data_IF_701306097368
#
_entry.id   IF_701306097368
#
_cell.length_a   1.000
_cell.length_b   1.000
_cell.length_c   1.000
_cell.angle_alpha   90.00
_cell.angle_beta   90.00
_cell.angle_gamma   90.00
#
_symmetry.space_group_name_H-M   'P 1'
#
loop_
_entity.id
_entity.type
_entity.pdbx_description
1 polymer ?
#
# COMPACT_ATOMS: atom_id res chain seq x y z
N UNK A 1 -69.64 -12.43 -26.98
CA UNK A 1 -68.48 -10.78 -26.76
C UNK A 1 -68.87 -9.50 -27.01
N UNK A 2 -69.26 -8.99 -25.63
CA UNK A 2 -69.54 -7.74 -25.14
C UNK A 2 -68.99 -6.95 -26.02
N UNK A 3 -69.02 -5.83 -26.89
CA UNK A 3 -68.79 -5.03 -27.52
C UNK A 3 -68.35 -3.79 -26.80
N UNK A 4 -67.27 -3.48 -26.21
CA UNK A 4 -66.86 -2.34 -25.66
C UNK A 4 -66.51 -1.05 -26.34
N UNK A 5 -67.79 0.08 -25.64
CA UNK A 5 -68.39 1.17 -26.19
C UNK A 5 -67.21 2.13 -26.72
N UNK A 6 -66.96 2.40 -27.46
CA UNK A 6 -65.96 3.46 -27.74
C UNK A 6 -65.55 4.70 -27.15
N UNK A 7 -66.40 5.02 -26.27
CA UNK A 7 -66.05 6.20 -24.67
C UNK A 7 -65.84 5.40 -23.65
N UNK A 8 -65.78 4.27 -23.76
CA UNK A 8 -64.95 3.82 -22.45
C UNK A 8 -63.52 3.64 -22.79
N UNK A 9 -63.27 2.79 -24.04
CA UNK A 9 -62.42 3.15 -24.93
C UNK A 9 -60.75 4.04 -24.89
N UNK A 10 -61.76 5.33 -25.01
CA UNK A 10 -61.60 7.08 -24.97
C UNK A 10 -60.74 6.98 -23.38
N UNK A 11 -61.47 6.76 -22.38
CA UNK A 11 -61.79 7.07 -20.88
C UNK A 11 -60.68 6.30 -20.51
N UNK A 12 -60.21 4.94 -21.04
CA UNK A 12 -59.18 3.93 -21.11
C UNK A 12 -57.85 4.39 -21.40
N UNK A 13 -57.51 4.75 -22.77
CA UNK A 13 -56.49 5.52 -22.61
C UNK A 13 -56.37 6.70 -22.19
N UNK A 14 -57.08 7.80 -21.63
CA UNK A 14 -56.94 8.93 -20.94
C UNK A 14 -56.31 8.45 -19.62
N UNK A 15 -56.85 7.35 -18.70
CA UNK A 15 -56.78 7.23 -17.66
C UNK A 15 -54.98 6.29 -17.89
N UNK A 16 -55.09 5.57 -18.88
CA UNK A 16 -53.40 5.16 -19.07
C UNK A 16 -52.44 6.19 -19.62
N UNK A 17 -52.94 7.41 -20.73
CA UNK A 17 -52.17 8.21 -21.02
C UNK A 17 -51.29 9.04 -19.00
N UNK A 18 -52.19 9.19 -18.65
CA UNK A 18 -52.23 9.78 -16.89
C UNK A 18 -51.00 8.80 -16.10
N UNK A 19 -51.69 8.09 -16.23
CA UNK A 19 -50.68 6.75 -15.25
C UNK A 19 -49.03 6.65 -15.71
N UNK A 20 -49.06 6.50 -17.04
CA UNK A 20 -47.72 6.69 -17.63
C UNK A 20 -46.90 7.98 -17.44
N UNK A 21 -47.62 9.14 -17.51
CA UNK A 21 -47.03 10.40 -17.22
C UNK A 21 -46.43 10.71 -15.74
N UNK A 22 -47.72 10.08 -14.98
CA UNK A 22 -47.23 10.29 -13.30
C UNK A 22 -45.80 9.18 -13.28
N UNK A 23 -45.50 8.12 -14.13
CA UNK A 23 -44.81 7.17 -13.58
C UNK A 23 -43.29 7.76 -14.35
N UNK A 24 -43.53 8.39 -15.49
CA UNK A 24 -42.44 8.94 -16.16
C UNK A 24 -41.90 10.22 -15.54
N UNK A 25 -42.59 11.22 -14.65
CA UNK A 25 -42.53 11.92 -13.92
C UNK A 25 -41.77 11.41 -12.60
N UNK A 26 -42.14 10.22 -11.95
CA UNK A 26 -41.44 9.74 -10.92
C UNK A 26 -39.87 8.65 -11.02
N UNK A 27 -40.17 8.36 -11.93
CA UNK A 27 -39.16 7.81 -12.35
C UNK A 27 -37.57 8.80 -12.86
N UNK A 28 -38.27 10.09 -13.56
CA UNK A 28 -37.30 10.89 -14.07
C UNK A 28 -36.95 11.48 -12.49
N UNK A 29 -37.78 11.78 -11.72
CA UNK A 29 -36.88 12.27 -10.36
C UNK A 29 -35.70 11.33 -9.80
N UNK A 30 -36.19 10.11 -9.59
CA UNK A 30 -35.60 8.96 -8.94
C UNK A 30 -34.26 8.74 -10.13
N UNK A 31 -34.13 8.66 -11.06
CA UNK A 31 -33.38 9.05 -11.77
C UNK A 31 -32.11 10.23 -11.64
N UNK A 32 -32.86 11.42 -11.45
CA UNK A 32 -31.99 12.70 -11.00
C UNK A 32 -31.48 12.66 -9.71
N UNK A 33 -32.31 12.28 -8.75
CA UNK A 33 -31.46 11.58 -7.31
C UNK A 33 -30.15 10.89 -7.42
N UNK A 34 -30.61 9.75 -7.96
CA UNK A 34 -29.28 8.65 -8.37
C UNK A 34 -28.36 9.82 -8.74
N UNK A 35 -28.60 10.45 -9.96
CA UNK A 35 -27.12 10.68 -10.87
C UNK A 35 -26.42 11.93 -9.90
N UNK A 36 -27.49 12.89 -8.58
CA UNK A 36 -26.75 13.55 -7.62
C UNK A 36 -26.23 12.43 -6.79
N UNK A 37 -26.61 11.80 -6.16
CA UNK A 37 -25.79 10.95 -5.48
C UNK A 37 -24.84 9.98 -6.01
N UNK A 38 -24.74 9.90 -7.43
CA UNK A 38 -23.13 9.04 -8.29
C UNK A 38 -22.30 10.31 -7.98
N UNK A 39 -22.50 11.43 -8.11
CA UNK A 39 -21.97 12.56 -8.35
C UNK A 39 -21.19 12.72 -6.84
N UNK A 40 -21.74 12.75 -5.82
CA UNK A 40 -21.20 12.71 -4.16
C UNK A 40 -20.62 11.77 -4.11
N UNK A 41 -20.72 10.28 -4.01
CA UNK A 41 -19.96 9.46 -4.30
C UNK A 41 -18.78 9.69 -4.96
N UNK A 42 -19.00 9.84 -6.17
CA UNK A 42 -17.56 10.43 -6.48
C UNK A 42 -16.53 11.16 -6.27
N UNK A 43 -17.01 12.28 -5.69
CA UNK A 43 -16.57 13.30 -4.86
C UNK A 43 -15.89 12.98 -3.47
N UNK A 44 -16.53 11.80 -2.56
CA UNK A 44 -15.97 10.89 -1.66
C UNK A 44 -15.04 10.46 -1.88
N UNK A 45 -14.83 9.77 -3.32
CA UNK A 45 -13.98 8.49 -3.63
C UNK A 45 -12.99 9.51 -4.07
N UNK A 46 -12.73 10.70 -4.49
CA UNK A 46 -11.69 11.60 -4.94
C UNK A 46 -10.74 12.48 -3.94
N UNK A 47 -11.66 12.62 -3.32
CA UNK A 47 -11.09 13.80 -1.42
C UNK A 47 -10.40 11.87 -1.14
N UNK A 48 -11.01 10.93 -0.73
CA UNK A 48 -10.36 9.98 -0.33
C UNK A 48 -9.09 8.91 -0.48
N UNK A 49 -9.13 9.35 -2.02
CA UNK A 49 -7.78 8.73 -2.53
C UNK A 49 -6.44 9.80 -2.76
N UNK A 50 -7.07 11.15 -2.70
CA UNK A 50 -6.08 12.02 -2.14
C UNK A 50 -5.61 11.87 -0.69
N UNK A 51 -6.70 11.86 0.37
CA UNK A 51 -5.75 11.59 1.54
C UNK A 51 -5.53 10.64 2.02
N UNK A 52 -5.52 9.31 1.21
CA UNK A 52 -4.48 8.06 0.81
C UNK A 52 -3.26 8.62 -0.37
N UNK A 53 -3.38 9.24 -0.79
CA UNK A 53 -2.02 9.93 -1.54
C UNK A 53 -1.18 10.75 -0.53
N UNK A 54 -1.59 11.29 0.22
CA UNK A 54 -0.76 12.10 1.11
C UNK A 54 -0.45 11.00 2.19
N UNK A 55 -1.42 10.20 2.58
CA UNK A 55 -0.52 9.33 3.50
C UNK A 55 0.35 8.60 3.12
N UNK A 56 0.13 8.15 1.91
CA UNK A 56 1.35 7.33 1.21
C UNK A 56 2.53 8.01 0.89
N UNK A 57 2.55 9.33 0.54
CA UNK A 57 3.64 10.80 0.72
C UNK A 57 4.28 10.75 2.12
N UNK A 58 3.68 10.58 3.26
CA UNK A 58 3.84 11.08 4.67
C UNK A 58 4.75 9.75 5.05
N UNK A 59 4.36 8.57 4.87
CA UNK A 59 5.07 7.27 5.15
C UNK A 59 5.96 6.62 4.57
N UNK A 60 6.02 6.89 2.98
CA UNK A 60 6.85 6.23 2.13
C UNK A 60 8.01 7.47 1.71
N UNK A 61 7.68 8.36 1.89
CA UNK A 61 8.86 9.47 1.25
C UNK A 61 8.61 9.44 -0.31
N UNK A 62 9.82 10.42 -0.66
CA UNK A 62 9.73 10.32 -2.22
C UNK A 62 11.11 9.36 -1.70
N UNK A 63 11.05 8.20 -0.87
CA UNK A 63 12.67 7.36 -0.98
C UNK A 63 12.11 6.04 -1.02
N UNK A 64 10.49 5.72 -1.26
CA UNK A 64 10.11 4.77 -2.03
C UNK A 64 10.67 4.66 -3.16
N UNK A 65 11.28 3.88 -3.69
CA UNK A 65 11.96 3.86 -5.31
C UNK A 65 10.41 3.28 -6.10
N UNK A 66 9.17 3.37 -6.14
CA UNK A 66 8.27 2.80 -7.25
C UNK A 66 8.58 3.62 -8.49
N UNK A 67 9.40 2.98 -9.38
CA UNK A 67 9.47 3.90 -11.13
C UNK A 67 8.65 4.43 -11.35
N UNK A 68 8.17 5.31 -11.52
CA UNK A 68 6.72 5.96 -12.12
C UNK A 68 6.70 5.19 -13.45
N UNK A 69 5.84 4.59 -13.90
CA UNK A 69 5.64 4.18 -15.76
C UNK A 69 5.24 5.70 -16.18
N UNK A 70 6.49 5.59 -17.72
CA UNK A 70 6.70 6.24 -18.43
C UNK A 70 5.76 7.50 -18.37
N UNK A 71 4.35 7.27 -18.35
CA UNK A 71 3.10 8.01 -18.63
C UNK A 71 2.50 9.08 -17.46
N UNK A 72 2.99 9.06 -16.60
CA UNK A 72 2.93 10.06 -15.74
C UNK A 72 3.84 11.04 -15.46
N UNK A 73 5.36 10.84 -16.02
CA UNK A 73 5.95 11.85 -16.04
C UNK A 73 6.07 13.06 -17.03
N UNK A 74 5.47 13.24 -18.29
CA UNK A 74 4.96 14.21 -18.69
C UNK A 74 4.32 14.74 -18.85
N UNK A 75 3.01 14.70 -17.87
CA UNK A 75 2.37 16.09 -17.58
C UNK A 75 2.35 16.78 -16.69
N UNK A 76 3.11 16.55 -15.74
CA UNK A 76 3.60 17.56 -14.77
C UNK A 76 4.52 18.57 -15.06
N UNK A 77 5.61 18.05 -16.27
CA UNK A 77 6.22 18.84 -16.91
C UNK A 77 6.02 20.21 -17.04
N UNK A 78 4.56 20.02 -18.16
CA UNK A 78 3.87 21.09 -18.96
C UNK A 78 3.43 22.03 -18.21
N UNK A 79 2.90 21.99 -16.78
CA UNK A 79 2.22 22.57 -16.32
C UNK A 79 2.65 23.90 -15.62
N UNK A 80 4.09 23.82 -15.57
CA UNK A 80 4.83 24.98 -15.05
C UNK A 80 5.06 25.96 -15.56
N UNK A 81 5.02 26.78 -16.10
CA UNK A 81 5.65 27.86 -16.43
C UNK A 81 4.69 28.83 -16.04
N UNK A 82 5.41 29.96 -14.75
CA UNK A 82 4.41 30.71 -14.22
C UNK A 82 5.26 31.65 -15.12
N UNK A 83 4.89 32.90 -15.92
CA UNK A 83 5.53 34.35 -16.54
C UNK A 83 5.45 35.14 -15.52
N UNK A 84 6.92 35.69 -15.06
CA UNK A 84 6.98 36.75 -14.04
C UNK A 84 7.17 36.50 -12.84
N UNK A 85 8.96 36.47 -12.79
CA UNK A 85 9.43 36.67 -11.25
C UNK A 85 10.61 37.38 -11.93
N UNK A 86 10.61 38.58 -11.04
CA UNK A 86 11.64 39.81 -10.73
C UNK A 86 12.94 38.88 -10.22
N UNK A 87 13.72 38.72 -11.26
CA UNK A 87 14.79 38.08 -10.30
C UNK A 87 15.87 39.16 -9.49
N UNK A 88 15.53 38.73 -8.12
CA UNK A 88 16.73 39.26 -7.17
C UNK A 88 17.84 38.97 -7.18
N UNK A 89 19.16 39.27 -7.36
CA UNK A 89 20.02 39.06 -7.41
C UNK A 89 20.47 38.57 -5.86
N UNK A 90 20.26 36.99 -5.64
CA UNK A 90 20.87 36.85 -4.71
C UNK A 90 22.12 36.54 -4.43
N UNK A 91 22.89 37.04 -3.93
CA UNK A 91 24.70 36.01 -3.22
C UNK A 91 24.75 34.42 -3.29
N UNK A 92 24.74 33.87 -3.57
CA UNK A 92 25.13 32.55 -3.32
C UNK A 92 26.27 32.00 -2.30
N UNK A 93 25.46 32.08 -1.39
CA UNK A 93 26.55 31.42 -0.32
C UNK A 93 26.70 30.09 -0.52
N UNK A 94 27.73 29.38 -1.27
CA UNK A 94 28.07 28.24 -1.05
C UNK A 94 28.98 27.69 -0.10
N UNK A 95 27.48 26.63 1.20
CA UNK A 95 28.47 25.99 2.29
C UNK A 95 29.14 24.97 1.69
N UNK A 96 30.38 25.10 2.51
CA UNK A 96 31.93 24.62 2.62
C UNK A 96 30.97 23.12 3.29
N UNK A 97 30.89 21.91 2.09
CA UNK A 97 31.24 21.00 2.83
C UNK A 97 31.54 19.83 3.68
N UNK A 98 31.32 19.95 4.98
CA UNK A 98 32.35 19.22 5.70
C UNK A 98 31.94 17.34 5.80
N UNK A 99 33.01 17.05 6.15
CA UNK A 99 33.42 15.39 5.18
C UNK A 99 32.26 15.05 6.85
N UNK A 100 31.32 13.99 6.87
CA UNK A 100 30.96 13.48 7.93
C UNK A 100 32.09 12.60 8.75
N UNK A 101 32.42 12.52 10.20
CA UNK A 101 33.48 11.33 10.52
C UNK A 101 32.93 10.19 9.85
N UNK A 102 34.35 9.28 9.77
CA UNK A 102 34.22 7.83 9.29
C UNK A 102 33.88 6.94 11.02
N UNK A 103 33.24 6.05 10.48
CA UNK A 103 32.89 5.05 11.71
C UNK A 103 33.82 4.53 12.66
N UNK A 104 35.49 4.33 11.93
CA UNK A 104 36.19 4.44 12.63
C UNK A 104 36.85 5.50 13.47
N UNK A 105 36.66 6.61 12.93
CA UNK A 105 36.93 7.83 13.73
C UNK A 105 35.86 8.09 15.31
N UNK A 106 35.46 7.80 14.74
CA UNK A 106 34.35 7.85 16.22
C UNK A 106 34.56 6.67 17.18
N UNK A 107 35.21 5.44 16.73
CA UNK A 107 35.68 4.88 17.84
C UNK A 107 36.73 4.65 18.24
N UNK A 108 38.13 5.17 17.93
CA UNK A 108 39.58 5.95 18.47
C UNK A 108 39.33 5.92 19.81
N UNK A 109 38.67 6.39 20.22
CA UNK A 109 38.80 6.76 21.99
C UNK A 109 37.62 6.09 22.72
N UNK A 110 37.47 5.29 22.32
CA UNK A 110 36.46 4.02 23.11
C UNK A 110 37.23 2.85 23.69
N UNK A 111 37.66 2.46 25.14
CA UNK A 111 38.28 1.67 25.50
C UNK A 111 37.81 0.10 25.03
N UNK A 112 38.51 -0.34 24.34
CA UNK A 112 38.03 -1.75 24.08
C UNK A 112 38.66 -2.77 25.37
N UNK A 113 38.09 -3.56 25.67
CA UNK A 113 38.87 -4.27 26.76
C UNK A 113 37.95 -5.95 26.36
N UNK A 114 39.04 -6.71 26.42
CA UNK A 114 38.31 -8.13 25.72
C UNK A 114 38.43 -9.14 27.04
N UNK A 115 37.04 -9.47 27.03
CA UNK A 115 36.88 -10.38 28.54
C UNK A 115 37.11 -11.98 28.34
N UNK A 116 37.50 -12.78 28.40
CA UNK A 116 37.58 -14.20 27.89
C UNK A 116 36.58 -14.56 28.86
N UNK A 117 35.28 -15.06 28.49
CA UNK A 117 34.38 -15.80 29.17
C UNK A 117 34.70 -17.05 29.09
N UNK A 118 35.22 -17.81 30.21
CA UNK A 118 35.41 -19.77 29.91
C UNK A 118 34.18 -20.38 30.07
N UNK A 119 33.34 -21.10 29.49
CA UNK A 119 32.49 -21.46 29.73
C UNK A 119 32.71 -22.89 30.50
N UNK A 120 32.02 -22.91 31.90
CA UNK A 120 31.95 -23.85 33.14
C UNK A 120 31.96 -25.65 32.49
N UNK A 121 32.62 -26.60 33.09
CA UNK A 121 32.31 -28.06 32.14
C UNK A 121 30.88 -28.33 32.02
N UNK A 122 30.26 -28.28 33.48
CA UNK A 122 29.03 -28.70 33.24
C UNK A 122 27.91 -28.25 32.10
N UNK A 123 28.22 -27.13 31.83
CA UNK A 123 27.36 -26.26 30.41
C UNK A 123 28.18 -26.19 29.17
N UNK A 124 29.30 -26.85 29.08
CA UNK A 124 29.56 -27.67 27.94
C UNK A 124 29.01 -28.74 26.87
N UNK A 125 28.19 -29.28 27.79
CA UNK A 125 27.48 -30.76 26.69
C UNK A 125 25.82 -30.30 26.82
N UNK A 126 25.20 -30.34 25.95
CA UNK A 126 23.83 -30.38 26.09
C UNK A 126 22.85 -31.51 26.67
N UNK A 127 22.12 -31.23 27.68
CA UNK A 127 21.45 -31.50 28.96
C UNK A 127 20.59 -33.00 28.10
N UNK A 128 20.45 -32.79 26.75
CA UNK A 128 19.49 -34.03 26.26
C UNK A 128 20.26 -35.21 25.32
N UNK A 129 21.38 -34.59 24.47
CA UNK A 129 21.87 -35.70 23.87
C UNK A 129 23.60 -35.55 24.45
N UNK A 130 24.01 -34.83 25.29
CA UNK A 130 25.38 -34.96 26.11
C UNK A 130 26.09 -34.51 25.01
N UNK A 131 26.06 -33.80 23.40
CA UNK A 131 27.02 -33.46 22.65
C UNK A 131 27.31 -31.98 22.94
N UNK A 132 28.81 -31.90 22.79
CA UNK A 132 30.00 -30.89 23.15
C UNK A 132 29.04 -29.51 22.15
N UNK A 133 29.19 -28.45 22.99
CA UNK A 133 28.32 -27.25 22.37
C UNK A 133 29.81 -26.51 21.79
N UNK A 134 29.51 -25.86 20.83
CA UNK A 134 30.28 -24.87 20.37
C UNK A 134 29.93 -23.63 20.35
N UNK A 135 30.53 -22.67 20.97
CA UNK A 135 30.25 -21.16 21.04
C UNK A 135 30.17 -20.39 20.03
N UNK A 136 29.13 -19.92 19.68
CA UNK A 136 28.95 -18.78 18.44
C UNK A 136 28.23 -17.80 18.66
N UNK A 137 29.53 -16.54 18.83
CA UNK A 137 28.59 -15.26 19.34
C UNK A 137 27.68 -14.88 20.49
N UNK A 138 28.04 -15.82 21.53
CA UNK A 138 26.87 -15.32 23.07
C UNK A 138 25.77 -16.24 22.58
N UNK A 139 25.71 -17.40 21.94
CA UNK A 139 24.63 -18.50 21.66
C UNK A 139 25.28 -20.01 21.72
N UNK A 140 24.44 -21.30 22.28
CA UNK A 140 24.94 -22.27 21.88
C UNK A 140 24.47 -22.77 21.46
N UNK A 141 24.50 -23.43 19.99
CA UNK A 141 23.85 -24.17 19.46
C UNK A 141 24.36 -25.96 19.32
N UNK A 142 23.56 -26.71 19.27
CA UNK A 142 24.13 -28.14 18.90
C UNK A 142 24.48 -28.00 17.62
N UNK A 143 25.03 -28.78 16.97
CA UNK A 143 25.26 -29.39 15.56
C UNK A 143 24.16 -30.71 15.52
N UNK A 144 23.15 -30.56 14.65
CA UNK A 144 22.43 -31.68 14.32
C UNK A 144 23.25 -32.14 13.19
N UNK A 145 24.04 -32.83 12.99
CA UNK A 145 24.38 -34.03 11.89
C UNK A 145 23.27 -34.55 11.13
N UNK A 146 23.37 -34.45 9.70
CA UNK A 146 22.80 -34.92 8.80
C UNK A 146 21.00 -34.97 8.42
N UNK A 147 20.25 -34.34 8.22
CA UNK A 147 19.40 -34.80 7.36
C UNK A 147 19.67 -35.64 6.04
N UNK A 148 19.94 -37.42 6.13
CA UNK A 148 19.74 -38.14 4.95
C UNK A 148 18.69 -37.43 4.03
N UNK A 149 18.85 -37.01 3.06
CA UNK A 149 18.03 -36.72 2.03
C UNK A 149 17.59 -38.05 1.51
N UNK A 150 17.04 -39.40 1.89
CA UNK A 150 16.63 -39.70 1.14
C UNK A 150 14.93 -40.61 1.77
N UNK A 151 14.22 -40.85 1.20
CA UNK A 151 12.67 -41.42 1.38
C UNK A 151 11.44 -39.94 2.03
N UNK A 152 10.93 -39.12 1.18
CA UNK A 152 9.60 -38.73 1.62
C UNK A 152 9.30 -38.60 -0.74
N UNK A 153 9.57 -39.94 -1.05
CA UNK A 153 8.52 -40.36 -2.00
C UNK A 153 6.71 -40.26 -1.40
N UNK A 154 5.57 -39.59 -2.02
CA UNK A 154 4.53 -39.72 -1.38
C UNK A 154 3.34 -38.34 -1.00
N UNK A 155 2.91 -38.15 -2.10
CA UNK A 155 1.61 -37.24 -2.13
C UNK A 155 1.38 -36.04 -0.81
N UNK A 156 1.45 -35.18 -1.14
CA UNK A 156 0.27 -34.74 -0.70
C UNK A 156 -0.01 -33.00 -1.82
N UNK A 157 -0.64 -32.80 -2.22
CA UNK A 157 -1.23 -31.70 -3.02
C UNK A 157 -1.76 -30.87 -2.01
N UNK A 158 -1.15 -29.50 -2.08
CA UNK A 158 -1.76 -27.92 -1.40
C UNK A 158 -1.80 -26.96 -2.53
N UNK A 159 -2.78 -27.10 -3.14
CA UNK A 159 -2.91 -26.04 -3.97
C UNK A 159 -2.90 -24.70 -2.84
N UNK A 160 -2.57 -23.53 -3.56
CA UNK A 160 -2.75 -22.33 -2.02
C UNK A 160 -3.73 -21.36 -3.04
N UNK A 161 -4.65 -21.25 -2.83
CA UNK A 161 -5.71 -20.28 -3.10
C UNK A 161 -5.54 -19.00 -2.49
N UNK A 162 -5.23 -17.50 -3.09
CA UNK A 162 -4.91 -16.94 -2.76
C UNK A 162 -6.37 -15.83 -2.95
N UNK A 163 -6.81 -15.81 -2.44
CA UNK A 163 -7.71 -14.00 -1.94
C UNK A 163 -7.48 -13.04 -1.10
#
# INVERSE_FOLDING_TARGET
>A
MAQVSREAMVELLQTVNKTQSMQIDEQTKTIRELRELVAELRGTIANLEETVHEFKRKLFGSSSEILPSEEEAEEDAAARECPGKKEAAITSHKRKYQRRTSRKELYKNIPIEEVKIDIPEEKRFCPGCNAPKYMMYSSFYCQQEEWSSEEINGYNSFEIFWI
#
